data_IF_787002106592
#
_entry.id   IF_787002106592
#
_cell.length_a   1.000
_cell.length_b   1.000
_cell.length_c   1.000
_cell.angle_alpha   90.00
_cell.angle_beta   90.00
_cell.angle_gamma   90.00
#
_symmetry.space_group_name_H-M   'P 1'
#
loop_
_entity.id
_entity.type
_entity.pdbx_description
1 polymer ?
#
# COMPACT_ATOMS: atom_id res chain seq x y z
N UNK A 1 2.39 -51.01 -31.29
CA UNK A 1 2.09 -50.78 -29.93
C UNK A 1 2.21 -49.09 -29.26
N UNK A 2 1.24 -48.85 -28.39
CA UNK A 2 1.05 -47.14 -28.23
C UNK A 2 2.30 -46.68 -27.08
N UNK A 3 3.24 -46.28 -27.43
CA UNK A 3 3.67 -45.31 -25.94
C UNK A 3 3.03 -44.35 -25.67
N UNK A 4 2.65 -43.81 -24.07
CA UNK A 4 1.71 -42.80 -23.95
C UNK A 4 2.34 -42.66 -22.22
N UNK A 5 1.91 -41.25 -21.69
CA UNK A 5 2.71 -40.69 -20.48
C UNK A 5 0.87 -39.87 -20.53
N UNK A 6 0.67 -40.16 -19.02
CA UNK A 6 -0.20 -39.29 -18.67
C UNK A 6 0.01 -38.34 -17.86
N UNK A 7 0.10 -37.15 -17.68
CA UNK A 7 0.43 -35.83 -17.36
C UNK A 7 -0.93 -35.19 -16.66
N UNK A 8 -0.55 -34.46 -15.63
CA UNK A 8 -1.66 -33.68 -14.92
C UNK A 8 -1.19 -32.41 -15.31
N UNK A 9 -2.42 -31.71 -15.83
CA UNK A 9 -2.33 -30.35 -16.47
C UNK A 9 -3.74 -29.39 -15.54
N UNK A 10 -3.77 -28.63 -15.80
CA UNK A 10 -4.27 -27.53 -15.46
C UNK A 10 -5.49 -26.99 -16.72
N UNK A 11 -6.72 -26.36 -16.66
CA UNK A 11 -7.34 -26.32 -17.99
C UNK A 11 -6.61 -25.06 -18.53
N UNK A 12 -6.66 -25.37 -20.14
CA UNK A 12 -5.92 -24.18 -21.11
C UNK A 12 -5.41 -25.10 -22.42
N UNK A 13 -5.01 -24.44 -23.40
CA UNK A 13 -4.84 -25.52 -24.65
C UNK A 13 -2.99 -25.67 -24.40
N UNK A 14 -2.77 -26.69 -25.11
CA UNK A 14 -2.10 -27.77 -25.23
C UNK A 14 -1.50 -28.22 -26.77
N UNK A 15 -0.67 -28.24 -27.39
CA UNK A 15 0.32 -27.99 -28.22
C UNK A 15 1.14 -29.14 -28.19
N UNK A 16 1.32 -30.74 -28.60
CA UNK A 16 2.44 -31.52 -29.15
C UNK A 16 2.69 -31.96 -30.41
N UNK A 17 3.94 -32.09 -30.59
CA UNK A 17 4.59 -32.29 -31.69
C UNK A 17 5.82 -33.49 -31.16
N UNK A 18 6.16 -33.70 -32.53
CA UNK A 18 7.43 -34.80 -32.31
C UNK A 18 7.58 -35.46 -33.52
N UNK A 19 8.98 -36.34 -33.65
CA UNK A 19 8.67 -36.90 -34.64
C UNK A 19 8.74 -38.93 -35.09
N UNK A 20 8.48 -39.14 -36.19
CA UNK A 20 8.49 -40.84 -36.14
C UNK A 20 9.16 -40.90 -37.83
N UNK A 21 9.84 -42.04 -37.66
CA UNK A 21 10.19 -43.04 -38.47
C UNK A 21 9.78 -44.50 -38.71
N UNK A 22 10.16 -45.45 -39.54
CA UNK A 22 9.47 -46.41 -39.84
C UNK A 22 10.69 -47.68 -40.95
N UNK A 23 10.83 -48.68 -40.63
CA UNK A 23 11.61 -49.56 -41.58
C UNK A 23 10.90 -49.79 -42.99
N UNK A 24 9.69 -49.50 -43.12
CA UNK A 24 9.21 -49.56 -44.61
C UNK A 24 8.65 -48.30 -44.80
N UNK A 25 8.15 -47.94 -46.13
CA UNK A 25 7.66 -46.26 -46.70
C UNK A 25 5.85 -46.81 -46.44
N UNK A 26 5.12 -45.62 -46.32
CA UNK A 26 3.73 -45.71 -46.90
C UNK A 26 3.07 -46.31 -45.24
N UNK A 27 3.75 -46.09 -44.19
CA UNK A 27 2.86 -46.30 -42.96
C UNK A 27 2.44 -44.82 -42.66
N UNK A 28 1.08 -45.40 -42.20
CA UNK A 28 0.27 -44.05 -41.16
C UNK A 28 0.07 -44.40 -39.68
N UNK A 29 0.63 -43.09 -39.71
CA UNK A 29 1.30 -42.89 -38.03
C UNK A 29 0.31 -41.56 -37.29
N UNK A 30 -0.25 -41.62 -36.12
CA UNK A 30 -1.09 -40.24 -35.75
C UNK A 30 -0.80 -39.72 -34.29
N UNK A 31 0.15 -38.86 -34.42
CA UNK A 31 0.29 -37.94 -32.89
C UNK A 31 -1.68 -37.58 -32.22
N UNK A 32 -1.45 -37.53 -31.29
CA UNK A 32 -3.01 -37.68 -30.64
C UNK A 32 -2.47 -36.97 -28.82
N UNK A 33 -3.35 -35.78 -28.81
CA UNK A 33 -3.77 -35.64 -27.00
C UNK A 33 -5.24 -36.22 -27.07
N UNK A 34 -4.98 -36.78 -25.97
CA UNK A 34 -6.18 -37.22 -25.14
C UNK A 34 -6.40 -36.61 -23.95
N UNK A 35 -8.02 -36.06 -23.40
CA UNK A 35 -7.74 -35.39 -22.50
C UNK A 35 -8.62 -36.06 -21.52
N UNK A 36 -8.44 -36.22 -20.16
CA UNK A 36 -9.07 -36.96 -18.88
C UNK A 36 -9.26 -35.89 -18.01
N UNK A 37 -10.62 -36.23 -17.53
CA UNK A 37 -11.33 -35.90 -15.90
C UNK A 37 -10.93 -36.93 -14.99
N UNK A 38 -9.86 -36.68 -13.92
CA UNK A 38 -9.66 -37.84 -13.69
C UNK A 38 -9.40 -39.19 -14.42
N UNK A 39 -10.18 -40.29 -13.85
CA UNK A 39 -10.12 -41.78 -14.72
C UNK A 39 -10.51 -41.83 -16.07
N UNK A 40 -11.58 -41.10 -16.25
CA UNK A 40 -12.55 -40.67 -17.47
C UNK A 40 -12.18 -40.07 -18.71
N UNK A 41 -11.95 -41.03 -19.76
CA UNK A 41 -11.49 -39.90 -21.18
C UNK A 41 -12.82 -39.25 -21.60
N UNK A 42 -12.78 -37.62 -21.55
CA UNK A 42 -13.13 -36.74 -21.87
C UNK A 42 -12.95 -36.30 -23.44
N UNK A 43 -12.06 -36.61 -24.15
CA UNK A 43 -12.49 -36.30 -25.61
C UNK A 43 -10.85 -36.61 -26.21
N UNK A 44 -10.43 -36.24 -27.50
CA UNK A 44 -9.40 -36.64 -27.87
C UNK A 44 -9.17 -35.85 -29.37
N UNK A 45 -7.88 -35.08 -29.80
CA UNK A 45 -7.54 -34.55 -30.95
C UNK A 45 -6.59 -35.06 -31.68
N UNK A 46 -6.64 -35.73 -32.95
CA UNK A 46 -5.54 -36.39 -33.69
C UNK A 46 -4.80 -35.74 -35.09
N UNK A 47 -3.68 -35.97 -35.14
CA UNK A 47 -3.45 -35.53 -36.74
C UNK A 47 -3.06 -36.62 -37.03
N UNK A 48 -2.86 -37.27 -38.60
CA UNK A 48 -1.77 -38.22 -39.20
C UNK A 48 -1.14 -37.64 -40.50
N UNK A 49 -0.24 -37.86 -40.30
CA UNK A 49 0.79 -38.45 -42.18
C UNK A 49 1.28 -40.14 -42.12
N UNK A 50 1.42 -39.71 -43.40
CA UNK A 50 2.14 -41.14 -43.99
C UNK A 50 3.46 -41.04 -43.88
N UNK A 51 4.51 -41.85 -43.73
CA UNK A 51 6.03 -41.80 -43.69
C UNK A 51 6.03 -42.52 -45.13
N UNK A 52 6.71 -41.05 -45.68
CA UNK A 52 6.86 -41.97 -47.36
C UNK A 52 8.11 -42.26 -47.67
N UNK A 53 9.20 -42.03 -46.94
CA UNK A 53 10.46 -42.26 -46.69
C UNK A 53 10.70 -43.32 -45.42
N UNK A 54 12.08 -44.23 -44.86
CA UNK A 54 12.43 -44.72 -43.48
C UNK A 54 12.81 -43.50 -42.81
N UNK A 55 12.96 -41.89 -43.06
CA UNK A 55 14.01 -41.83 -42.27
C UNK A 55 13.00 -40.65 -41.39
N UNK A 56 13.65 -40.25 -40.37
CA UNK A 56 12.74 -39.30 -39.69
C UNK A 56 11.99 -37.93 -39.74
N UNK A 57 10.82 -38.02 -40.11
CA UNK A 57 9.72 -37.19 -40.35
C UNK A 57 8.70 -36.77 -39.12
N UNK A 58 9.00 -35.43 -39.21
CA UNK A 58 7.74 -34.36 -38.62
C UNK A 58 6.89 -34.99 -38.61
N UNK A 59 5.99 -35.28 -37.34
CA UNK A 59 4.50 -35.26 -37.07
C UNK A 59 3.68 -33.97 -37.27
N UNK A 60 2.62 -33.89 -37.90
CA UNK A 60 1.86 -32.83 -37.51
C UNK A 60 1.24 -32.30 -36.30
N UNK A 61 1.82 -31.14 -35.98
CA UNK A 61 1.77 -30.52 -34.58
C UNK A 61 -0.14 -30.37 -34.24
N UNK A 62 -0.06 -31.13 -33.15
CA UNK A 62 -1.56 -31.53 -32.78
C UNK A 62 -2.24 -30.34 -31.51
N UNK A 63 -3.09 -29.39 -31.81
CA UNK A 63 -3.34 -28.53 -30.62
C UNK A 63 -4.85 -28.64 -29.62
N UNK A 64 -5.21 -28.61 -28.55
CA UNK A 64 -6.08 -28.81 -27.68
C UNK A 64 -6.56 -28.35 -26.77
N UNK A 65 -7.59 -27.85 -26.80
CA UNK A 65 -8.41 -27.24 -25.20
C UNK A 65 -8.47 -27.83 -24.71
N UNK A 66 -8.53 -28.05 -23.44
CA UNK A 66 -8.09 -28.82 -22.23
C UNK A 66 -8.99 -28.05 -20.98
N UNK A 67 -10.26 -28.87 -20.37
CA UNK A 67 -10.91 -28.32 -19.65
C UNK A 67 -10.53 -29.29 -18.27
N UNK A 68 -10.07 -31.16 -18.68
CA UNK A 68 -10.06 -31.41 -17.79
C UNK A 68 -8.95 -31.25 -16.54
N UNK A 69 -8.77 -32.41 -16.18
CA UNK A 69 -7.49 -32.98 -14.99
C UNK A 69 -5.94 -33.47 -15.47
N UNK A 70 -5.88 -34.12 -16.72
CA UNK A 70 -4.82 -34.76 -17.06
C UNK A 70 -5.12 -35.04 -18.65
N UNK A 71 -3.85 -34.89 -19.47
CA UNK A 71 -3.98 -35.60 -20.95
C UNK A 71 -2.65 -36.63 -20.83
N UNK A 72 -3.01 -37.43 -22.06
CA UNK A 72 -1.82 -38.46 -22.46
C UNK A 72 -1.58 -37.73 -23.94
N UNK A 73 -0.44 -37.80 -24.25
CA UNK A 73 0.19 -37.65 -25.66
C UNK A 73 0.50 -38.94 -26.26
N UNK A 74 -0.12 -39.85 -27.66
CA UNK A 74 0.43 -41.10 -27.87
C UNK A 74 0.60 -40.39 -29.15
N UNK A 75 1.34 -41.59 -30.03
CA UNK A 75 1.76 -41.78 -30.88
C UNK A 75 0.98 -43.19 -31.60
N UNK A 76 -0.51 -43.18 -32.77
CA UNK A 76 -0.85 -44.27 -33.01
C UNK A 76 -0.27 -44.75 -34.88
N UNK A 77 -0.40 -45.86 -34.61
CA UNK A 77 0.05 -46.71 -35.89
C UNK A 77 -1.52 -47.19 -36.56
N UNK A 78 -2.20 -46.46 -37.38
CA UNK A 78 -2.80 -46.81 -38.57
C UNK A 78 -3.12 -48.31 -39.04
N UNK A 79 -2.48 -49.02 -39.39
CA UNK A 79 -2.45 -49.65 -40.21
C UNK A 79 -0.95 -50.64 -39.55
N UNK A 80 -1.23 -51.93 -39.34
CA UNK A 80 0.21 -52.89 -38.67
C UNK A 80 0.23 -54.00 -39.98
N UNK A 81 1.93 -54.25 -40.54
CA UNK A 81 2.06 -55.35 -41.12
C UNK A 81 3.07 -56.45 -40.36
N UNK A 82 2.83 -57.35 -40.44
CA UNK A 82 3.82 -58.39 -39.48
C UNK A 82 5.27 -57.90 -39.94
N UNK A 83 5.77 -58.06 -38.42
CA UNK A 83 7.43 -58.34 -38.88
C UNK A 83 8.20 -56.53 -39.26
N UNK A 84 7.03 -55.37 -39.23
CA UNK A 84 7.58 -54.40 -39.44
C UNK A 84 7.55 -53.05 -38.43
N UNK A 85 8.14 -52.40 -37.75
CA UNK A 85 8.35 -51.39 -36.64
C UNK A 85 8.34 -50.08 -37.11
N UNK A 86 8.27 -49.33 -35.83
CA UNK A 86 8.34 -47.98 -36.21
C UNK A 86 8.67 -47.28 -35.02
N UNK A 87 9.13 -46.24 -34.97
CA UNK A 87 10.25 -45.15 -34.00
C UNK A 87 9.30 -43.73 -33.46
N UNK A 88 9.75 -43.59 -32.70
CA UNK A 88 9.13 -41.96 -32.11
C UNK A 88 9.98 -41.60 -31.32
N UNK A 89 10.52 -40.14 -31.03
CA UNK A 89 11.57 -39.55 -31.14
C UNK A 89 10.80 -37.55 -30.72
N UNK A 90 11.75 -36.94 -29.86
CA UNK A 90 11.74 -35.85 -29.60
C UNK A 90 10.04 -35.27 -29.31
N UNK A 91 9.36 -36.42 -28.30
CA UNK A 91 8.06 -35.85 -28.15
C UNK A 91 7.92 -34.74 -27.09
N UNK A 92 7.33 -33.69 -27.55
CA UNK A 92 6.87 -32.19 -26.69
C UNK A 92 5.22 -32.23 -26.48
N UNK A 93 4.94 -31.91 -25.06
CA UNK A 93 3.91 -31.47 -24.85
C UNK A 93 4.30 -29.75 -24.34
N UNK A 94 3.45 -28.54 -24.91
CA UNK A 94 3.60 -27.42 -23.98
C UNK A 94 2.11 -27.27 -23.94
N UNK A 95 2.30 -26.43 -22.68
CA UNK A 95 0.76 -25.46 -22.66
C UNK A 95 1.36 -24.55 -23.55
N UNK A 96 0.44 -24.09 -24.04
CA UNK A 96 0.46 -22.72 -24.81
C UNK A 96 -0.29 -21.73 -24.50
N UNK A 97 0.93 -20.49 -24.14
CA UNK A 97 0.32 -19.27 -23.51
C UNK A 97 -1.04 -18.88 -24.27
N UNK A 98 -1.76 -19.33 -23.59
CA UNK A 98 -3.42 -18.10 -24.05
C UNK A 98 -2.66 -17.10 -24.16
N UNK A 99 -2.35 -16.29 -25.56
CA UNK A 99 -2.24 -14.99 -25.77
C UNK A 99 -3.69 -14.53 -24.52
N UNK A 100 -3.53 -13.98 -23.41
CA UNK A 100 -4.39 -12.90 -22.91
C UNK A 100 -3.97 -11.76 -23.73
N UNK A 101 -5.24 -11.13 -24.07
CA UNK A 101 -4.71 -9.76 -23.91
C UNK A 101 -4.16 -8.43 -23.11
N UNK A 102 -3.61 -8.17 -23.81
CA UNK A 102 -3.15 -6.88 -22.62
C UNK A 102 -4.37 -6.13 -21.66
N UNK A 103 -4.44 -6.03 -20.72
CA UNK A 103 -5.07 -4.98 -20.18
C UNK A 103 -6.14 -3.80 -20.95
N UNK A 104 -7.44 -3.51 -20.44
CA UNK A 104 -7.71 -2.59 -21.25
C UNK A 104 -6.92 -1.11 -20.12
N UNK A 105 -6.57 -0.03 -20.81
CA UNK A 105 -6.67 1.00 -20.04
C UNK A 105 -7.27 1.63 -18.96
N UNK A 106 -6.38 2.11 -17.98
CA UNK A 106 -6.64 2.43 -16.32
C UNK A 106 -8.55 3.18 -17.02
N UNK A 107 -8.95 3.44 -15.80
CA UNK A 107 -9.84 4.70 -16.13
C UNK A 107 -9.93 5.33 -14.94
N UNK A 108 -11.08 6.59 -14.82
CA UNK A 108 -10.72 7.57 -13.56
C UNK A 108 -9.54 7.88 -13.32
N UNK A 109 -8.42 8.37 -14.37
CA UNK A 109 -7.30 8.67 -14.36
C UNK A 109 -6.91 10.31 -13.90
N UNK A 110 -6.36 10.69 -12.73
CA UNK A 110 -6.64 11.78 -12.16
C UNK A 110 -5.35 12.53 -11.72
N UNK A 111 -4.69 13.25 -11.31
CA UNK A 111 -3.38 14.13 -11.17
C UNK A 111 -3.65 15.41 -10.42
N UNK A 112 -3.21 15.56 -9.05
CA UNK A 112 -3.26 16.57 -8.02
C UNK A 112 -1.95 16.82 -7.34
N UNK A 113 -1.62 18.05 -7.71
CA UNK A 113 -0.01 18.82 -6.78
C UNK A 113 -0.77 18.25 -5.26
N UNK A 114 0.48 17.75 -4.88
CA UNK A 114 0.65 17.12 -3.06
C UNK A 114 1.76 18.30 -2.73
N UNK A 115 2.43 19.42 -3.14
CA UNK A 115 2.89 20.32 -3.20
C UNK A 115 3.63 21.01 -4.35
N UNK A 116 4.98 21.82 -4.00
CA UNK A 116 5.80 22.64 -5.08
C UNK A 116 6.71 21.89 -5.63
N UNK A 117 7.01 20.62 -4.97
CA UNK A 117 7.83 19.43 -5.75
C UNK A 117 7.36 18.51 -6.15
N UNK A 118 5.66 18.02 -5.75
CA UNK A 118 5.26 16.67 -5.91
C UNK A 118 3.86 16.59 -7.14
N UNK A 119 3.25 15.84 -7.36
CA UNK A 119 2.01 15.27 -7.81
C UNK A 119 1.43 14.29 -7.77
N UNK A 120 0.83 13.70 -7.23
CA UNK A 120 0.16 12.28 -6.90
C UNK A 120 -0.92 12.23 -8.26
N UNK A 121 -0.89 11.38 -8.84
CA UNK A 121 -1.63 10.13 -10.27
C UNK A 121 -2.34 8.87 -9.46
N UNK A 122 -3.22 9.13 -9.71
CA UNK A 122 -4.40 8.23 -9.16
C UNK A 122 -5.44 7.74 -10.55
N UNK A 123 -5.39 6.17 -10.18
CA UNK A 123 -6.62 5.82 -11.62
C UNK A 123 -7.50 4.48 -11.07
N UNK A 124 -8.19 4.03 -11.50
CA UNK A 124 -9.11 2.79 -11.62
C UNK A 124 -8.30 1.38 -11.82
N UNK A 125 -8.33 0.46 -11.13
CA UNK A 125 -7.53 -0.48 -11.70
C UNK A 125 -7.95 -1.38 -12.65
N UNK A 126 -7.52 -1.57 -13.56
CA UNK A 126 -8.00 -2.23 -15.11
C UNK A 126 -7.84 -4.36 -14.99
N UNK A 127 -8.69 -4.50 -15.12
CA UNK A 127 -9.23 -6.13 -14.99
C UNK A 127 -7.93 -6.76 -15.57
N UNK A 128 -7.28 -7.83 -15.14
CA UNK A 128 -6.34 -8.55 -16.09
C UNK A 128 -4.83 -7.78 -15.49
N UNK A 129 -4.69 -6.68 -15.40
CA UNK A 129 -3.30 -6.16 -15.04
C UNK A 129 -2.53 -6.65 -13.40
N UNK A 130 -1.16 -6.62 -13.91
CA UNK A 130 -0.33 -7.12 -12.79
C UNK A 130 0.39 -5.91 -12.48
N UNK A 131 0.98 -4.80 -13.29
CA UNK A 131 1.14 -3.69 -12.67
C UNK A 131 0.93 -2.52 -13.87
N UNK A 132 1.56 -1.00 -13.45
CA UNK A 132 1.01 -0.03 -14.30
C UNK A 132 2.60 0.59 -14.80
N UNK A 133 2.65 1.12 -15.84
CA UNK A 133 3.69 2.10 -16.28
C UNK A 133 3.00 3.68 -16.73
N UNK A 134 3.74 4.44 -15.33
CA UNK A 134 3.26 6.18 -15.26
C UNK A 134 4.02 6.72 -16.28
N UNK A 135 3.72 7.23 -16.96
CA UNK A 135 4.92 8.26 -17.80
C UNK A 135 4.48 9.46 -17.64
N UNK A 136 5.40 10.57 -17.75
CA UNK A 136 5.24 11.67 -17.51
C UNK A 136 5.94 12.63 -18.83
N UNK A 137 5.08 13.67 -19.24
CA UNK A 137 5.38 14.89 -20.38
C UNK A 137 5.81 14.15 -22.15
N UNK A 138 4.25 13.11 -22.13
CA UNK A 138 4.86 12.25 -23.06
C UNK A 138 5.99 11.28 -23.69
N UNK A 139 6.70 11.20 -22.27
CA UNK A 139 7.89 9.51 -22.52
C UNK A 139 7.36 8.50 -22.82
N UNK A 140 8.11 7.80 -23.67
CA UNK A 140 7.92 6.78 -24.20
C UNK A 140 8.45 5.53 -23.60
N UNK A 141 8.93 5.92 -21.99
CA UNK A 141 9.59 5.04 -21.22
C UNK A 141 8.78 5.54 -20.21
N UNK A 142 8.47 4.81 -19.02
CA UNK A 142 7.89 4.90 -18.09
C UNK A 142 8.55 5.36 -16.84
N UNK A 143 8.46 6.22 -16.54
CA UNK A 143 9.05 7.38 -15.41
C UNK A 143 9.09 6.50 -14.12
N UNK A 144 7.86 5.64 -14.07
CA UNK A 144 7.57 4.55 -12.58
C UNK A 144 6.61 3.38 -13.34
N UNK A 145 7.13 2.14 -12.15
CA UNK A 145 6.53 1.27 -12.68
C UNK A 145 5.69 0.70 -11.57
N UNK A 146 4.47 0.86 -11.16
CA UNK A 146 3.90 0.11 -9.41
C UNK A 146 3.01 -0.92 -9.77
N UNK A 147 2.66 -1.61 -8.64
CA UNK A 147 1.73 -2.67 -8.23
C UNK A 147 0.18 -1.74 -8.10
N UNK A 148 0.54 -0.31 -7.51
CA UNK A 148 -1.08 0.12 -6.71
C UNK A 148 -1.52 0.54 -7.71
N UNK A 149 -2.35 1.12 -7.55
CA UNK A 149 -3.41 2.46 -8.68
C UNK A 149 -3.22 3.68 -8.13
N UNK A 150 -2.10 4.16 -7.44
CA UNK A 150 -1.92 5.49 -7.41
C UNK A 150 0.38 5.60 -7.25
N UNK A 151 0.32 6.47 -7.43
CA UNK A 151 2.04 7.35 -7.73
C UNK A 151 2.05 8.45 -7.38
N UNK A 152 3.17 8.99 -6.49
CA UNK A 152 3.34 10.25 -5.94
C UNK A 152 4.66 10.42 -6.72
N UNK A 153 4.52 11.51 -7.93
CA UNK A 153 6.04 11.50 -8.36
C UNK A 153 6.57 12.88 -7.38
N UNK A 154 7.77 12.58 -7.60
CA UNK A 154 8.63 13.92 -6.65
C UNK A 154 9.70 14.22 -6.92
N UNK A 155 10.60 15.44 -6.44
CA UNK A 155 11.77 15.99 -7.24
C UNK A 155 11.42 16.97 -8.47
N UNK A 156 9.59 17.56 -8.44
CA UNK A 156 9.18 18.37 -9.74
C UNK A 156 9.70 19.74 -9.45
N UNK A 157 10.22 20.73 -10.74
CA UNK A 157 9.76 22.02 -10.19
C UNK A 157 8.67 22.27 -9.72
N UNK A 158 9.11 23.64 -9.08
CA UNK A 158 7.41 24.34 -8.56
C UNK A 158 7.03 25.04 -9.77
N UNK A 159 5.61 25.04 -9.33
CA UNK A 159 4.72 26.11 -10.50
C UNK A 159 4.96 26.19 -11.84
N UNK A 160 5.13 24.71 -12.25
CA UNK A 160 5.49 23.84 -13.58
C UNK A 160 3.93 22.83 -13.69
N UNK A 161 3.97 22.91 -15.07
CA UNK A 161 2.63 22.08 -15.46
C UNK A 161 3.06 20.48 -16.04
N UNK A 162 2.96 19.82 -15.26
CA UNK A 162 3.48 18.31 -15.79
C UNK A 162 1.69 18.11 -16.13
N UNK A 163 2.47 16.65 -17.16
CA UNK A 163 1.44 15.67 -17.85
C UNK A 163 1.71 14.65 -17.60
N UNK A 164 0.37 13.74 -17.52
CA UNK A 164 0.59 11.98 -16.93
C UNK A 164 -0.16 11.13 -17.78
N UNK A 165 0.16 9.87 -17.90
CA UNK A 165 -0.41 9.47 -18.78
C UNK A 165 -0.39 7.82 -18.05
N UNK A 166 -0.78 7.32 -17.98
CA UNK A 166 -0.64 5.50 -17.27
C UNK A 166 -1.21 4.55 -18.37
N UNK A 167 -0.21 2.94 -18.24
CA UNK A 167 -0.88 1.93 -18.89
C UNK A 167 -0.86 1.27 -17.61
N UNK A 168 -1.80 0.08 -18.20
CA UNK A 168 -1.86 -0.86 -17.56
C UNK A 168 -1.27 -2.58 -18.44
N UNK A 169 -0.17 -2.87 -17.55
CA UNK A 169 0.81 -4.54 -17.99
C UNK A 169 0.32 -5.47 -17.60
N UNK A 170 0.21 -6.47 -18.09
CA UNK A 170 0.58 -7.90 -17.53
C UNK A 170 1.48 -9.05 -18.45
N UNK A 171 1.66 -10.02 -18.37
CA UNK A 171 2.44 -11.12 -19.14
C UNK A 171 2.06 -11.06 -20.66
N UNK A 172 0.78 -10.90 -21.17
CA UNK A 172 0.36 -10.62 -23.03
C UNK A 172 0.61 -8.80 -22.75
N UNK A 173 1.21 -8.27 -22.71
CA UNK A 173 1.52 -6.69 -22.81
C UNK A 173 1.20 -5.77 -22.07
N UNK A 174 0.97 -4.56 -22.68
CA UNK A 174 0.94 -3.28 -22.16
C UNK A 174 -0.33 -3.15 -22.88
N UNK A 175 -0.74 -2.08 -22.09
CA UNK A 175 -2.33 -1.60 -22.88
C UNK A 175 -2.45 -0.35 -23.60
N UNK A 176 -2.73 0.53 -24.36
CA UNK A 176 -2.66 1.89 -24.47
C UNK A 176 -2.95 2.67 -23.73
N UNK A 177 -2.68 3.73 -23.63
CA UNK A 177 -2.25 4.72 -22.33
C UNK A 177 -3.60 5.82 -21.95
N UNK A 178 -3.65 5.55 -20.97
CA UNK A 178 -5.21 6.52 -20.36
C UNK A 178 -4.94 7.54 -20.09
N UNK A 179 -5.46 8.56 -20.33
CA UNK A 179 -5.35 10.17 -20.50
C UNK A 179 -4.85 11.03 -21.70
N UNK A 180 -4.12 12.25 -21.81
CA UNK A 180 -3.13 12.42 -20.49
C UNK A 180 -4.20 13.16 -19.57
N UNK A 181 -3.85 13.25 -18.46
CA UNK A 181 -4.05 14.32 -17.24
C UNK A 181 -3.29 15.56 -17.00
N UNK A 182 -3.29 16.55 -16.55
CA UNK A 182 -2.63 17.27 -16.10
C UNK A 182 -2.44 18.08 -14.82
N UNK A 183 -1.05 18.17 -14.02
CA UNK A 183 -1.43 19.18 -12.91
C UNK A 183 -0.20 20.08 -12.29
N UNK A 184 -0.54 21.04 -11.88
CA UNK A 184 0.64 22.37 -12.41
C UNK A 184 0.59 22.35 -10.25
N UNK A 185 2.36 21.90 -10.42
CA UNK A 185 3.14 21.79 -8.93
C UNK A 185 2.92 23.31 -8.27
N UNK A 186 2.41 23.39 -6.80
CA UNK A 186 2.19 24.45 -6.15
C UNK A 186 3.14 25.51 -6.18
N UNK A 187 2.81 26.94 -6.01
CA UNK A 187 4.00 27.68 -6.49
C UNK A 187 5.35 27.33 -5.55
N UNK A 188 6.60 28.08 -6.29
CA UNK A 188 7.89 27.88 -5.79
C UNK A 188 8.08 29.02 -4.96
N UNK A 189 7.14 29.04 -3.66
CA UNK A 189 7.64 30.13 -2.82
C UNK A 189 8.88 29.00 -2.06
N UNK A 190 9.55 29.87 -1.49
CA UNK A 190 9.82 29.75 0.00
C UNK A 190 8.56 29.70 0.48
N UNK A 191 8.50 28.33 1.32
CA UNK A 191 6.96 28.46 2.29
C UNK A 191 8.24 29.30 3.25
N UNK A 192 7.53 30.67 3.15
CA UNK A 192 7.30 31.67 4.34
C UNK A 192 6.86 31.35 5.26
N UNK A 193 6.91 29.75 6.46
CA UNK A 193 6.05 29.22 7.08
C UNK A 193 6.88 28.22 7.49
N UNK A 194 6.08 27.53 8.60
CA UNK A 194 6.63 26.63 9.38
C UNK A 194 6.75 25.37 8.52
N UNK A 195 7.77 24.21 8.43
CA UNK A 195 7.31 23.36 7.96
C UNK A 195 7.39 22.05 9.10
N UNK A 196 6.22 21.54 9.86
CA UNK A 196 5.93 20.95 10.80
C UNK A 196 5.76 19.16 10.01
N UNK A 197 6.07 18.38 10.95
CA UNK A 197 5.65 17.19 10.87
C UNK A 197 4.65 16.75 11.90
N UNK A 198 3.84 15.38 11.46
CA UNK A 198 3.11 14.98 12.68
C UNK A 198 2.60 13.95 12.59
N UNK A 199 2.68 12.73 12.79
CA UNK A 199 1.97 11.73 13.53
C UNK A 199 1.63 11.22 14.69
N UNK A 200 0.79 10.04 14.77
CA UNK A 200 0.55 9.53 16.43
C UNK A 200 0.48 8.04 16.25
N UNK A 201 0.91 7.16 17.06
CA UNK A 201 0.31 5.58 17.07
C UNK A 201 1.47 5.20 16.60
N UNK A 202 2.85 5.95 16.88
CA UNK A 202 4.51 5.90 16.14
C UNK A 202 5.52 4.75 16.92
N UNK A 203 5.03 4.09 18.15
CA UNK A 203 5.83 3.28 18.64
C UNK A 203 5.12 2.25 19.21
N UNK A 204 6.35 0.98 19.78
CA UNK A 204 5.05 -0.03 20.90
C UNK A 204 5.97 -0.39 21.99
N UNK A 205 5.56 -1.48 22.66
CA UNK A 205 5.67 -1.89 23.90
C UNK A 205 7.34 -2.51 23.32
N UNK A 206 8.51 -2.32 24.27
CA UNK A 206 9.25 -3.30 24.40
C UNK A 206 9.40 -5.00 23.50
N UNK A 207 8.69 -5.04 24.97
CA UNK A 207 8.08 -6.96 24.17
C UNK A 207 7.46 -7.04 22.49
N UNK A 208 7.25 -6.03 22.11
CA UNK A 208 6.62 -6.41 20.37
C UNK A 208 7.82 -6.56 19.44
N UNK A 209 9.25 -6.42 20.03
CA UNK A 209 10.25 -7.03 19.46
C UNK A 209 10.38 -5.67 18.48
N UNK A 210 11.60 -6.64 17.63
CA UNK A 210 12.23 -6.01 16.15
C UNK A 210 11.74 -5.41 15.06
N UNK A 211 10.26 -5.92 15.05
CA UNK A 211 9.92 -5.76 13.67
C UNK A 211 8.56 -4.58 14.16
N UNK A 212 8.64 -4.60 15.00
CA UNK A 212 7.84 -3.21 15.49
C UNK A 212 8.81 -1.93 15.35
N UNK A 213 9.55 -1.97 16.40
CA UNK A 213 10.73 -0.89 16.53
C UNK A 213 11.57 -0.34 15.02
N UNK A 214 11.08 -1.84 13.75
CA UNK A 214 11.84 -1.61 12.47
C UNK A 214 10.71 -0.58 11.89
N UNK A 215 9.29 -0.83 12.01
CA UNK A 215 8.56 0.20 11.71
C UNK A 215 7.68 1.69 12.24
N UNK A 216 8.65 1.82 13.26
CA UNK A 216 8.69 3.02 13.92
C UNK A 216 9.62 3.66 13.45
N UNK A 217 11.18 2.97 12.90
CA UNK A 217 11.93 3.44 12.49
C UNK A 217 11.91 4.57 10.72
N UNK A 218 10.84 2.91 10.05
CA UNK A 218 11.00 3.62 8.88
C UNK A 218 10.09 5.10 8.84
N UNK A 219 8.92 5.45 9.64
CA UNK A 219 8.04 6.51 9.58
C UNK A 219 9.22 7.36 10.44
N UNK A 220 10.00 7.59 11.34
CA UNK A 220 10.69 8.39 11.66
C UNK A 220 11.59 8.61 10.59
N UNK A 221 12.08 8.12 9.95
CA UNK A 221 13.10 8.28 8.51
C UNK A 221 12.89 9.09 7.95
N UNK A 222 11.36 9.02 7.49
CA UNK A 222 11.06 10.48 6.55
C UNK A 222 10.99 11.30 7.52
N UNK A 223 11.33 11.82 8.94
CA UNK A 223 11.38 13.07 9.13
C UNK A 223 12.56 13.71 9.31
N UNK A 224 13.29 12.93 9.91
CA UNK A 224 15.08 12.72 10.20
C UNK A 224 15.67 13.72 9.61
N UNK A 225 16.31 14.73 9.29
CA UNK A 225 17.34 15.35 8.46
C UNK A 225 16.66 15.82 7.53
N UNK A 226 15.12 16.12 7.58
CA UNK A 226 14.50 16.55 6.71
C UNK A 226 14.14 18.37 6.70
N UNK A 227 14.77 19.00 7.41
CA UNK A 227 15.24 20.32 8.00
C UNK A 227 13.28 20.98 8.46
N UNK A 228 12.34 19.83 9.26
CA UNK A 228 11.34 20.08 10.00
C UNK A 228 11.95 21.17 11.05
N UNK A 229 11.17 22.38 11.29
CA UNK A 229 11.18 23.60 12.65
C UNK A 229 10.48 22.86 13.35
N UNK A 230 9.77 21.97 13.82
CA UNK A 230 8.56 21.22 14.70
C UNK A 230 7.99 19.52 13.72
N UNK A 231 8.25 19.02 15.09
CA UNK A 231 7.52 17.89 15.13
C UNK A 231 6.33 17.55 16.34
N UNK A 232 5.31 17.06 15.75
CA UNK A 232 3.89 16.77 16.80
C UNK A 232 3.43 15.28 16.71
N UNK A 233 4.40 14.70 17.64
CA UNK A 233 4.15 13.39 18.40
C UNK A 233 2.41 13.84 18.62
N UNK A 234 1.56 13.05 17.79
CA UNK A 234 -0.06 13.02 18.65
C UNK A 234 -0.91 12.10 19.10
N UNK A 235 0.22 11.71 20.22
CA UNK A 235 -0.09 10.95 21.38
C UNK A 235 -0.14 9.39 20.96
N UNK A 236 -0.20 8.53 21.79
CA UNK A 236 0.26 7.25 22.09
C UNK A 236 1.64 6.72 21.27
N UNK A 237 2.49 7.84 21.82
CA UNK A 237 3.90 7.76 21.44
C UNK A 237 5.31 6.53 22.30
N UNK A 238 4.51 6.16 23.23
CA UNK A 238 4.81 5.20 23.38
C UNK A 238 3.94 4.09 23.98
N UNK A 239 3.64 2.87 23.60
CA UNK A 239 2.61 1.70 24.12
C UNK A 239 3.31 0.75 25.13
N UNK A 240 2.42 -0.06 25.52
CA UNK A 240 1.10 -0.08 25.73
C UNK A 240 0.18 1.23 26.81
N UNK A 241 1.38 1.62 28.09
CA UNK A 241 1.17 2.26 28.77
C UNK A 241 2.44 3.19 29.68
N UNK A 242 3.02 3.57 28.16
CA UNK A 242 3.72 4.79 28.31
C UNK A 242 5.16 4.52 29.46
N UNK A 243 5.58 3.27 30.03
CA UNK A 243 6.68 3.59 30.95
C UNK A 243 8.23 4.22 30.19
N UNK A 244 8.63 5.29 31.51
CA UNK A 244 9.98 5.85 31.22
C UNK A 244 11.17 4.52 30.61
N UNK A 245 11.28 3.41 31.26
CA UNK A 245 11.97 2.00 30.35
C UNK A 245 11.90 2.26 29.19
N UNK A 246 10.22 1.61 28.42
CA UNK A 246 9.89 1.81 27.62
C UNK A 246 10.18 2.60 26.27
N UNK A 247 10.03 4.07 27.06
CA UNK A 247 10.41 4.77 25.91
C UNK A 247 11.98 5.51 25.24
N UNK A 248 12.55 4.80 26.39
CA UNK A 248 14.53 4.65 26.24
C UNK A 248 14.54 3.71 25.54
N UNK A 249 13.43 2.52 25.42
CA UNK A 249 14.59 1.08 24.67
C UNK A 249 13.75 1.25 23.32
N UNK A 250 12.58 1.59 23.22
CA UNK A 250 11.76 2.30 21.80
C UNK A 250 11.50 3.53 21.26
N UNK A 251 10.91 4.20 22.30
CA UNK A 251 10.52 5.63 21.38
C UNK A 251 11.71 6.26 21.14
N UNK A 252 13.05 6.25 22.17
CA UNK A 252 14.17 6.63 21.91
C UNK A 252 15.17 6.78 20.60
N UNK A 253 15.34 5.71 20.43
CA UNK A 253 15.56 5.09 19.54
C UNK A 253 15.44 5.23 17.94
N UNK A 254 14.40 5.59 17.91
CA UNK A 254 13.01 5.82 16.70
C UNK A 254 12.35 7.20 16.23
N UNK A 255 11.87 8.01 17.22
CA UNK A 255 11.25 8.73 17.16
C UNK A 255 11.89 9.92 17.85
N UNK A 256 12.81 10.05 19.12
CA UNK A 256 13.36 10.50 19.91
C UNK A 256 14.73 11.02 19.42
N UNK A 257 14.83 10.80 18.25
CA UNK A 257 16.11 11.01 16.98
C UNK A 257 15.86 12.44 16.72
N UNK A 258 14.37 13.14 16.96
CA UNK A 258 13.51 14.36 16.41
C UNK A 258 13.18 14.82 17.67
N UNK A 259 13.65 14.69 18.90
CA UNK A 259 13.22 15.16 20.47
C UNK A 259 13.01 16.36 20.84
N UNK A 260 14.25 17.09 19.77
CA UNK A 260 14.55 18.69 20.30
C UNK A 260 13.95 19.45 19.07
N UNK A 261 13.00 18.80 18.57
CA UNK A 261 11.98 19.68 17.97
C UNK A 261 10.75 19.22 18.17
N UNK A 262 10.67 18.41 19.30
CA UNK A 262 9.12 17.81 19.39
C UNK A 262 8.12 18.48 20.08
N UNK A 263 6.96 18.68 20.03
CA UNK A 263 5.92 19.07 20.95
C UNK A 263 5.12 18.08 20.99
N UNK A 264 4.99 17.58 21.94
CA UNK A 264 4.37 16.23 21.79
C UNK A 264 3.20 16.46 22.41
N UNK A 265 1.61 15.03 22.61
CA UNK A 265 0.94 15.04 23.37
C UNK A 265 0.54 14.29 23.86
N UNK A 266 -0.08 13.84 25.18
CA UNK A 266 -0.70 12.42 25.76
C UNK A 266 -1.46 11.56 24.72
N UNK A 267 -1.19 9.99 24.48
CA UNK A 267 -2.75 9.34 24.52
C UNK A 267 -2.78 8.50 25.40
N UNK A 268 -3.90 7.51 25.29
CA UNK A 268 -4.32 6.86 25.95
C UNK A 268 -2.78 5.41 26.71
N UNK A 269 -2.59 5.44 25.82
CA UNK A 269 -1.82 4.84 26.13
C UNK A 269 -0.15 5.09 26.74
N UNK A 270 -0.10 6.25 26.65
CA UNK A 270 0.88 7.22 27.24
C UNK A 270 0.61 7.52 28.76
N UNK A 271 -1.26 7.04 28.85
CA UNK A 271 -1.75 8.08 29.96
C UNK A 271 -1.79 6.46 31.16
N UNK A 272 -2.04 5.40 30.66
CA UNK A 272 -2.23 4.39 31.20
C UNK A 272 -0.98 3.75 32.07
N UNK A 273 -1.56 3.08 32.85
CA UNK A 273 -1.20 2.54 34.08
C UNK A 273 -0.95 0.99 34.37
N UNK A 274 -1.47 0.17 32.99
CA UNK A 274 -1.18 -1.18 33.43
C UNK A 274 -1.14 -1.28 31.88
N UNK A 275 -0.81 -2.77 31.39
CA UNK A 275 -1.06 -3.13 29.95
C UNK A 275 -0.07 -3.38 29.04
N UNK A 276 1.62 -3.26 29.76
CA UNK A 276 2.58 -3.36 29.07
C UNK A 276 3.82 -3.72 30.05
N UNK A 277 5.04 -3.47 29.49
CA UNK A 277 6.33 -3.95 30.51
C UNK A 277 6.71 -3.31 31.49
N UNK A 278 6.42 -1.97 31.58
CA UNK A 278 7.01 -0.99 32.31
C UNK A 278 5.81 0.17 33.09
N UNK A 279 4.90 -0.07 33.41
CA UNK A 279 3.76 0.60 33.22
C UNK A 279 4.25 1.85 34.71
N UNK A 280 3.78 2.85 34.40
CA UNK A 280 4.15 3.81 35.36
C UNK A 280 2.92 3.88 36.74
N UNK A 281 3.11 3.97 37.92
CA UNK A 281 1.72 4.48 38.71
C UNK A 281 1.27 5.43 38.62
N UNK A 282 1.78 6.01 38.02
CA UNK A 282 0.96 8.15 37.83
C UNK A 282 0.50 7.87 36.25
N UNK A 283 -0.73 8.43 36.15
CA UNK A 283 -0.65 8.42 34.52
C UNK A 283 0.06 9.39 34.02
N UNK A 284 0.66 9.27 32.88
CA UNK A 284 1.74 10.05 31.85
C UNK A 284 3.24 10.19 32.59
N UNK A 285 3.31 9.68 33.76
CA UNK A 285 4.55 9.53 34.61
C UNK A 285 5.98 8.97 34.14
N UNK A 286 5.72 8.31 32.46
CA UNK A 286 6.66 7.97 31.63
C UNK A 286 6.65 8.95 30.32
N UNK A 287 5.83 9.59 30.43
CA UNK A 287 5.70 10.56 28.95
C UNK A 287 6.22 11.76 29.89
N UNK A 288 5.81 12.43 30.89
CA UNK A 288 6.81 13.78 31.42
C UNK A 288 7.41 13.54 31.41
N UNK A 289 7.90 12.47 32.05
CA UNK A 289 9.80 12.01 32.65
C UNK A 289 10.60 11.85 31.49
N UNK A 290 9.98 11.38 30.46
CA UNK A 290 10.70 11.57 29.34
C UNK A 290 10.82 12.83 28.19
N UNK A 291 9.39 13.36 28.05
CA UNK A 291 9.57 14.92 27.41
C UNK A 291 10.14 15.56 28.23
N UNK A 292 10.20 15.49 29.69
CA UNK A 292 10.22 16.89 30.68
C UNK A 292 9.39 18.47 30.04
N UNK A 293 9.96 19.37 30.22
CA UNK A 293 9.64 20.35 29.75
C UNK A 293 8.67 20.80 27.88
N UNK A 294 9.43 19.70 27.53
CA UNK A 294 8.31 19.97 26.03
C UNK A 294 7.31 19.31 26.22
N UNK A 295 6.71 18.58 26.84
CA UNK A 295 5.12 18.14 27.73
C UNK A 295 4.75 18.96 28.37
N UNK A 296 5.12 20.08 28.28
CA UNK A 296 4.03 21.63 28.82
C UNK A 296 4.38 21.32 30.88
N UNK A 297 3.54 21.78 31.05
CA UNK A 297 3.19 21.41 32.61
C UNK A 297 2.38 20.08 33.14
N UNK A 298 3.22 19.61 33.80
CA UNK A 298 2.55 18.01 34.39
C UNK A 298 1.67 17.80 35.30
N UNK A 299 1.42 19.00 35.33
CA UNK A 299 -0.03 19.31 36.21
C UNK A 299 -1.53 19.03 35.29
N UNK A 300 -1.21 19.07 33.99
CA UNK A 300 -1.95 19.72 32.70
C UNK A 300 -1.76 18.98 31.90
N UNK A 301 -0.73 18.92 31.29
CA UNK A 301 -0.04 17.81 29.69
C UNK A 301 -0.59 18.79 28.63
N UNK A 302 -1.36 19.58 28.74
CA UNK A 302 -1.73 20.64 27.55
C UNK A 302 -1.15 22.34 27.49
N UNK A 303 -0.73 22.85 26.38
CA UNK A 303 -0.08 24.48 26.16
C UNK A 303 -0.46 24.80 25.06
N UNK A 304 0.25 26.37 24.49
CA UNK A 304 0.11 26.60 23.11
C UNK A 304 1.44 27.04 23.20
N UNK A 305 1.70 27.81 21.73
CA UNK A 305 3.10 27.96 21.68
C UNK A 305 2.89 28.83 20.04
N UNK A 306 3.69 29.58 19.48
CA UNK A 306 3.93 30.12 18.55
C UNK A 306 5.00 29.98 17.73
N UNK A 307 4.87 29.56 16.20
CA UNK A 307 6.04 29.09 15.55
C UNK A 307 5.68 30.45 14.01
N UNK A 308 6.58 31.10 13.70
CA UNK A 308 6.13 31.80 12.63
C UNK A 308 5.04 32.95 13.16
N UNK A 309 3.87 32.01 11.98
CA UNK A 309 2.77 33.32 11.71
C UNK A 309 1.80 32.30 12.46
N UNK A 310 1.78 31.15 12.57
CA UNK A 310 1.39 30.11 13.47
C UNK A 310 0.81 30.13 14.75
N UNK A 311 0.16 29.88 15.47
CA UNK A 311 -0.71 29.78 16.64
C UNK A 311 -0.68 27.60 16.83
N UNK A 312 -0.02 27.91 17.61
CA UNK A 312 -0.31 25.70 17.85
C UNK A 312 -0.70 25.47 19.49
N UNK A 313 -1.69 24.81 19.35
CA UNK A 313 -2.19 24.11 20.75
C UNK A 313 -2.36 22.77 21.13
N UNK A 314 -1.69 22.40 22.03
CA UNK A 314 -1.49 20.91 22.33
C UNK A 314 -2.45 20.53 23.43
N UNK A 315 -3.29 19.82 22.90
CA UNK A 315 -4.76 19.58 23.75
C UNK A 315 -3.89 17.90 24.48
N UNK A 316 -4.22 17.77 25.79
CA UNK A 316 -4.39 16.64 26.53
C UNK A 316 -5.68 16.18 26.34
N UNK A 317 -6.03 15.17 25.23
CA UNK A 317 -7.82 14.30 25.34
C UNK A 317 -7.67 13.36 25.64
N UNK A 318 -6.16 12.74 26.54
CA UNK A 318 -6.30 11.40 27.21
C UNK A 318 -6.71 11.39 28.64
N UNK A 319 -7.02 12.85 28.75
CA UNK A 319 -8.33 13.37 30.30
C UNK A 319 -9.08 12.93 29.53
N UNK A 320 -10.15 12.98 28.85
CA UNK A 320 -10.90 12.71 28.67
C UNK A 320 -11.78 11.45 28.59
N UNK A 321 -12.03 10.72 29.46
CA UNK A 321 -12.13 9.50 30.14
C UNK A 321 -14.04 9.62 30.34
N UNK A 322 -14.73 10.62 30.29
CA UNK A 322 -15.76 10.92 30.05
C UNK A 322 -16.28 12.34 29.73
N UNK A 323 -17.30 12.91 28.94
CA UNK A 323 -17.82 13.93 28.70
C UNK A 323 -17.89 15.40 29.63
N UNK A 324 -17.95 14.38 31.15
CA UNK A 324 -17.62 15.45 32.04
C UNK A 324 -16.15 16.25 31.94
N UNK A 325 -15.38 15.34 31.80
CA UNK A 325 -14.16 15.52 32.04
C UNK A 325 -13.46 16.65 30.78
N UNK A 326 -14.00 16.81 29.91
CA UNK A 326 -13.30 17.43 28.74
C UNK A 326 -14.91 18.14 28.11
N UNK A 327 -15.48 18.72 29.30
CA UNK A 327 -16.90 19.49 29.35
C UNK A 327 -16.23 20.94 28.81
N UNK A 328 -17.67 21.74 28.72
CA UNK A 328 -17.46 22.95 28.24
C UNK A 328 -17.01 23.94 29.29
N UNK A 329 -17.43 23.25 30.61
CA UNK A 329 -16.47 24.32 31.94
C UNK A 329 -15.04 23.27 32.83
N UNK A 330 -14.82 22.30 31.89
CA UNK A 330 -13.83 21.81 32.11
C UNK A 330 -12.40 22.89 32.21
N UNK A 331 -11.34 22.85 33.01
CA UNK A 331 -10.39 23.42 32.98
C UNK A 331 -9.75 23.79 31.83
N UNK A 332 -9.61 22.61 31.29
CA UNK A 332 -8.82 22.35 30.01
C UNK A 332 -9.67 23.45 28.81
N UNK A 333 -10.78 22.99 28.86
CA UNK A 333 -11.58 23.24 27.66
C UNK A 333 -11.58 25.31 27.77
N UNK A 334 -11.98 25.59 28.99
CA UNK A 334 -11.91 27.25 29.43
C UNK A 334 -10.90 27.74 29.21
N UNK A 335 -9.31 27.19 29.69
CA UNK A 335 -7.88 27.54 28.78
C UNK A 335 -7.95 27.53 27.75
N UNK A 336 -8.21 26.60 27.13
CA UNK A 336 -8.24 26.74 25.01
C UNK A 336 -9.21 28.44 24.80
N UNK A 337 -10.10 28.13 25.25
CA UNK A 337 -10.86 29.36 24.52
C UNK A 337 -10.83 30.88 25.04
N UNK A 338 -9.67 31.27 26.33
CA UNK A 338 -9.04 32.01 26.93
C UNK A 338 -7.84 32.18 25.81
N UNK A 339 -7.13 31.01 26.06
CA UNK A 339 -5.76 31.02 25.07
C UNK A 339 -5.70 31.56 23.64
N UNK A 340 -7.00 31.10 22.95
CA UNK A 340 -7.32 31.33 21.53
C UNK A 340 -7.82 33.06 21.71
N UNK A 341 -9.08 33.23 22.37
CA UNK A 341 -9.16 34.79 22.56
C UNK A 341 -7.49 35.84 22.79
N UNK A 342 -6.95 35.21 23.17
CA UNK A 342 -5.48 36.03 23.45
C UNK A 342 -4.79 36.02 22.48
N UNK A 343 -4.67 35.18 21.48
CA UNK A 343 -3.58 35.04 20.68
C UNK A 343 -4.03 35.53 18.90
N UNK A 344 -3.39 36.32 18.30
CA UNK A 344 -3.66 36.77 17.61
C UNK A 344 -2.59 36.65 15.97
N UNK A 345 -2.05 35.10 16.06
CA UNK A 345 -1.55 34.85 14.76
C UNK A 345 -2.48 34.72 13.84
N UNK A 346 -2.55 35.24 12.90
CA UNK A 346 -3.16 35.08 11.24
C UNK A 346 -3.51 33.69 11.00
N UNK A 347 -3.14 32.29 11.88
CA UNK A 347 -3.77 30.76 11.34
C UNK A 347 -3.44 30.02 12.68
N UNK A 348 -4.14 28.97 13.27
CA UNK A 348 -3.83 28.04 14.56
C UNK A 348 -4.31 26.76 13.83
N UNK A 349 -3.37 26.14 14.34
CA UNK A 349 -3.36 24.73 14.24
C UNK A 349 -3.55 24.19 16.01
N UNK A 350 -4.64 22.91 15.76
CA UNK A 350 -5.26 22.59 17.50
C UNK A 350 -4.56 20.99 16.76
N UNK A 351 -4.41 20.30 18.05
CA UNK A 351 -3.89 19.03 18.03
C UNK A 351 -4.03 17.89 19.16
N UNK A 352 -4.88 17.10 19.16
CA UNK A 352 -5.07 16.26 20.32
C UNK A 352 -5.25 14.90 19.63
N UNK A 353 -5.04 14.15 20.84
CA UNK A 353 -5.16 12.39 19.96
C UNK A 353 -6.29 11.81 19.60
N UNK A 354 -7.59 11.91 20.59
CA UNK A 354 -8.63 11.38 19.98
C UNK A 354 -9.55 12.14 18.60
N UNK A 355 -9.68 11.63 17.78
CA UNK A 355 -10.08 12.53 16.86
C UNK A 355 -11.89 12.10 17.04
N UNK A 356 -12.57 13.37 16.45
CA UNK A 356 -13.97 14.05 16.83
C UNK A 356 -14.95 13.05 15.59
N UNK A 357 -14.07 13.19 14.20
CA UNK A 357 -14.03 12.05 12.91
C UNK A 357 -13.47 11.23 12.69
N UNK A 358 -13.82 10.18 12.76
CA UNK A 358 -12.93 8.98 11.80
C UNK A 358 -13.81 7.91 10.94
N UNK A 359 -13.67 7.73 9.70
CA UNK A 359 -14.13 6.38 9.56
C UNK A 359 -13.64 5.36 9.72
N UNK A 360 -12.86 4.85 10.71
CA UNK A 360 -12.51 3.73 11.37
C UNK A 360 -13.32 3.28 12.48
N UNK A 361 -14.20 3.17 12.04
CA UNK A 361 -15.38 2.73 13.34
C UNK A 361 -15.61 3.18 14.60
N UNK A 362 -14.78 2.66 16.05
CA UNK A 362 -15.11 3.34 17.27
C UNK A 362 -13.92 4.22 18.09
N UNK A 363 -13.21 5.03 16.86
CA UNK A 363 -12.31 5.69 16.78
C UNK A 363 -12.94 7.11 17.29
N UNK A 364 -14.18 7.48 16.40
CA UNK A 364 -14.29 8.69 16.88
C UNK A 364 -15.18 8.41 18.15
N UNK A 365 -15.06 9.95 18.46
CA UNK A 365 -15.20 10.39 20.01
C UNK A 365 -16.27 11.70 20.40
N UNK A 366 -17.38 11.52 21.03
CA UNK A 366 -18.08 12.85 20.90
C UNK A 366 -17.11 13.38 22.17
N UNK A 367 -16.32 12.76 23.32
CA UNK A 367 -15.64 13.61 24.08
C UNK A 367 -14.91 14.75 23.58
N UNK A 368 -14.29 14.43 22.11
CA UNK A 368 -13.62 15.60 22.24
C UNK A 368 -14.42 16.78 21.25
N UNK A 369 -15.77 16.35 21.82
CA UNK A 369 -16.37 17.39 20.83
C UNK A 369 -16.24 19.31 21.30
N UNK A 370 -15.75 19.74 22.65
CA UNK A 370 -16.03 20.70 23.11
C UNK A 370 -14.30 21.37 22.70
N UNK A 371 -13.76 20.42 22.34
CA UNK A 371 -12.13 21.19 21.36
C UNK A 371 -12.60 21.77 20.19
N UNK A 372 -13.19 20.76 19.78
CA UNK A 372 -13.87 21.24 18.23
C UNK A 372 -14.49 22.55 17.95
N UNK A 373 -15.97 22.19 19.11
CA UNK A 373 -16.43 23.84 19.19
C UNK A 373 -15.79 25.30 19.49
N UNK A 374 -14.68 24.96 19.75
CA UNK A 374 -13.80 25.89 20.58
C UNK A 374 -13.38 26.50 19.40
N UNK A 375 -12.39 25.34 18.61
CA UNK A 375 -11.75 25.70 17.26
C UNK A 375 -12.45 25.90 16.17
N UNK A 376 -13.43 25.86 16.06
CA UNK A 376 -14.72 26.22 15.36
C UNK A 376 -14.87 27.97 15.50
N UNK A 377 -15.08 28.22 16.61
CA UNK A 377 -15.39 29.36 17.08
C UNK A 377 -14.29 30.33 17.22
N UNK A 378 -13.15 29.88 17.26
CA UNK A 378 -11.80 30.58 16.83
C UNK A 378 -11.67 30.68 15.28
N UNK A 379 -12.05 29.94 14.60
CA UNK A 379 -11.95 29.73 13.47
C UNK A 379 -10.29 29.37 12.58
N UNK A 380 -10.50 27.98 13.64
CA UNK A 380 -8.47 27.61 13.70
C UNK A 380 -8.22 26.72 11.79
N UNK A 381 -7.68 26.83 11.78
CA UNK A 381 -7.07 26.21 9.88
C UNK A 381 -7.31 24.49 9.76
N UNK A 382 -6.50 23.73 10.94
CA UNK A 382 -6.58 22.32 10.97
C UNK A 382 -6.35 22.16 12.34
N UNK A 383 -6.94 21.07 12.38
CA UNK A 383 -7.03 20.28 13.02
C UNK A 383 -5.95 18.64 13.17
N UNK A 384 -5.22 18.40 13.74
CA UNK A 384 -4.59 17.48 13.78
C UNK A 384 -5.14 16.22 14.79
N UNK A 385 -5.22 15.02 14.40
CA UNK A 385 -5.42 13.57 15.46
C UNK A 385 -4.28 12.60 14.99
N UNK A 386 -4.57 11.78 16.47
CA UNK A 386 -3.59 10.34 16.44
C UNK A 386 -4.76 9.09 16.36
N UNK A 387 -4.53 8.25 17.50
CA UNK A 387 -5.82 7.35 17.80
C UNK A 387 -5.95 6.22 16.45
N UNK A 388 -7.03 7.39 15.45
CA UNK A 388 -7.41 6.19 13.95
C UNK A 388 -6.36 5.66 13.86
N UNK A 389 -5.79 4.50 13.37
CA UNK A 389 -4.70 3.60 12.67
C UNK A 389 -4.87 3.46 11.18
N UNK A 390 -5.36 4.76 10.63
CA UNK A 390 -5.37 4.97 9.36
C UNK A 390 -5.19 6.65 8.84
N UNK A 391 -4.83 6.99 7.83
CA UNK A 391 -4.92 8.35 7.38
C UNK A 391 -6.06 8.71 6.70
N UNK A 392 -6.87 9.44 7.56
CA UNK A 392 -7.42 10.31 6.74
C UNK A 392 -7.93 11.89 6.77
N UNK A 393 -8.35 12.56 5.72
CA UNK A 393 -8.51 14.13 5.25
C UNK A 393 -10.17 14.19 5.04
N UNK A 394 -10.47 15.23 6.19
CA UNK A 394 -12.04 15.76 5.41
C UNK A 394 -11.78 16.99 4.83
N UNK A 395 -12.76 17.32 4.05
CA UNK A 395 -13.54 18.89 3.44
C UNK A 395 -13.63 19.39 4.60
N UNK A 396 -13.64 20.59 4.36
CA UNK A 396 -13.41 21.66 5.68
C UNK A 396 -14.82 21.43 6.34
N UNK A 397 -14.29 21.69 7.94
CA UNK A 397 -15.56 20.97 9.05
C UNK A 397 -16.02 22.25 9.77
N UNK A 398 -17.23 22.64 9.47
CA UNK A 398 -18.13 23.74 9.89
C UNK A 398 -19.15 23.93 11.09
#
# INVERSE_FOLDING_TARGET
MVKSVKIAVSAGTYVADGFARSDATGKTVCLRITEWNGTTSVGNTQLCTTLQTTGWTALPTVTRAITGTAVTVSVLQKTSTAGQTFEVDDMSLVAQATGGTAPAPPTNLAARATGSTSIEVTWTASTGATSYGVYRNGATTPTATVTTTSFIDTGLAASTTYRYEVSAVNAAGESAKAGPVSATTDAGGSVTGPKIAAAGDISCDPISGATCRNRAMQTSDLIVGQGYDAVLPLGDNQYECGGYSAYLQNYDPTWGRVKAISRPIPGDNDWATSGGTDCPTTPGGGYFQYFGSLAGDPAKGYYSWNLGSWHLVALNSALCTTSTACSATSPQVQWLKADLAADTAPCTLIYSHFPRFSSAGSSSSSRSTQFWTAAIADGAEVILNGNAHVYERFAPQT
#
